data_IF_452877051709
#
_entry.id   IF_452877051709
#
_cell.length_a   1.000
_cell.length_b   1.000
_cell.length_c   1.000
_cell.angle_alpha   90.00
_cell.angle_beta   90.00
_cell.angle_gamma   90.00
#
_symmetry.space_group_name_H-M   'P 1'
#
loop_
_entity.id
_entity.type
_entity.pdbx_description
1 polymer ?
#
# COMPACT_ATOMS: atom_id res chain seq x y z
N UNK A 1 26.46 -15.79 -20.73
CA UNK A 1 25.70 -14.63 -20.46
C UNK A 1 24.57 -14.40 -20.30
N UNK A 2 23.86 -15.43 -21.62
CA UNK A 2 22.21 -15.20 -20.92
C UNK A 2 21.36 -15.81 -20.00
N UNK A 3 22.05 -17.20 -19.10
CA UNK A 3 21.33 -17.39 -17.71
C UNK A 3 21.45 -16.38 -16.49
N UNK A 4 22.64 -16.07 -16.78
CA UNK A 4 22.73 -14.77 -14.75
C UNK A 4 21.48 -13.86 -15.06
N UNK A 5 21.15 -13.77 -16.45
CA UNK A 5 19.88 -12.35 -16.90
C UNK A 5 18.27 -13.00 -16.40
N UNK A 6 18.59 -14.25 -16.92
CA UNK A 6 17.40 -15.00 -16.69
C UNK A 6 16.58 -14.76 -14.89
N UNK A 7 17.93 -15.48 -14.67
CA UNK A 7 17.71 -15.83 -12.71
C UNK A 7 17.05 -14.47 -12.19
N UNK A 8 18.24 -13.53 -12.66
CA UNK A 8 17.79 -12.07 -12.19
C UNK A 8 16.56 -11.42 -12.28
N UNK A 9 15.95 -11.40 -13.42
CA UNK A 9 14.29 -11.60 -13.89
C UNK A 9 13.55 -12.22 -13.07
N UNK A 10 13.92 -13.72 -13.09
CA UNK A 10 12.94 -14.67 -12.06
C UNK A 10 13.33 -13.84 -11.05
N UNK A 11 14.25 -13.45 -10.49
CA UNK A 11 13.88 -13.50 -8.61
C UNK A 11 13.08 -11.80 -8.62
N UNK A 12 13.34 -10.92 -9.76
CA UNK A 12 12.99 -9.79 -9.70
C UNK A 12 11.55 -10.15 -9.50
N UNK A 13 10.89 -10.60 -10.55
CA UNK A 13 9.25 -11.29 -10.65
C UNK A 13 9.07 -11.59 -9.50
N UNK A 14 9.78 -12.91 -8.57
CA UNK A 14 9.37 -12.82 -7.22
C UNK A 14 9.15 -12.27 -5.97
N UNK A 15 10.18 -11.22 -5.96
CA UNK A 15 9.78 -10.20 -5.29
C UNK A 15 9.08 -9.43 -5.48
N UNK A 16 8.46 -8.19 -6.66
CA UNK A 16 7.48 -8.13 -6.87
C UNK A 16 6.17 -8.36 -6.58
N UNK A 17 6.28 -9.86 -6.66
CA UNK A 17 5.04 -10.60 -6.43
C UNK A 17 4.99 -10.74 -4.70
N UNK A 18 5.93 -10.78 -4.51
CA UNK A 18 6.12 -11.67 -2.30
C UNK A 18 5.54 -9.86 -2.11
N UNK A 19 6.15 -8.43 -3.10
CA UNK A 19 5.57 -7.38 -2.19
C UNK A 19 4.26 -7.28 -2.62
N UNK A 20 3.55 -7.20 -4.02
CA UNK A 20 2.24 -6.78 -3.94
C UNK A 20 1.18 -7.99 -3.34
N UNK A 21 1.88 -9.24 -2.72
CA UNK A 21 1.20 -9.84 -1.99
C UNK A 21 1.00 -9.27 -0.28
N UNK A 22 2.15 -9.20 -0.01
CA UNK A 22 2.23 -8.48 1.59
C UNK A 22 1.14 -7.06 1.63
N UNK A 23 1.21 -6.33 0.15
CA UNK A 23 0.10 -4.82 0.02
C UNK A 23 -0.73 -5.46 0.23
N UNK A 24 -0.79 -6.14 -0.76
CA UNK A 24 -3.00 -6.48 -0.75
C UNK A 24 -3.41 -7.40 0.45
N UNK A 25 -2.33 -7.97 1.17
CA UNK A 25 -2.96 -8.96 2.14
C UNK A 25 -2.59 -7.94 3.48
N UNK A 26 -2.10 -7.52 3.50
CA UNK A 26 -1.82 -6.28 5.11
C UNK A 26 -3.63 -5.72 5.69
N UNK A 27 -4.02 -6.50 6.78
CA UNK A 27 -4.82 -5.87 7.55
C UNK A 27 -4.30 -5.46 8.84
N UNK A 28 -5.24 -4.07 8.87
CA UNK A 28 -4.93 -3.91 10.60
C UNK A 28 -5.53 -4.27 11.33
N UNK A 29 -5.33 -4.69 12.77
CA UNK A 29 -5.86 -6.01 14.02
C UNK A 29 -6.35 -4.74 14.44
N UNK A 30 -7.72 -5.00 15.10
CA UNK A 30 -8.46 -3.69 15.71
C UNK A 30 -8.11 -3.82 17.12
N UNK A 31 -8.20 -2.18 17.29
CA UNK A 31 -7.34 -2.05 18.58
C UNK A 31 -5.74 -1.87 18.26
N UNK A 32 -5.07 -2.03 17.39
CA UNK A 32 -3.64 -2.25 16.98
C UNK A 32 -3.33 -0.59 16.90
N UNK A 33 -1.92 -0.27 16.80
CA UNK A 33 -1.76 1.31 16.28
C UNK A 33 -2.07 1.72 14.73
N UNK A 34 -3.02 2.53 14.92
CA UNK A 34 -3.03 2.69 13.10
C UNK A 34 -1.74 3.02 12.36
N UNK A 35 -1.15 4.51 13.37
CA UNK A 35 0.33 4.80 12.87
C UNK A 35 1.20 3.97 12.28
N UNK A 36 1.67 2.73 13.18
CA UNK A 36 2.19 1.83 13.15
C UNK A 36 1.94 0.85 11.79
N UNK A 37 0.59 0.32 11.06
CA UNK A 37 -0.03 0.08 10.21
C UNK A 37 0.20 1.47 8.65
N UNK A 38 -0.17 2.36 9.53
CA UNK A 38 0.43 3.23 8.37
C UNK A 38 1.59 3.33 7.88
N UNK A 39 2.77 3.37 8.76
CA UNK A 39 4.17 3.31 8.30
C UNK A 39 4.46 1.89 7.47
N UNK A 40 4.04 1.08 8.25
CA UNK A 40 4.18 -0.50 6.93
C UNK A 40 3.74 -0.24 5.33
N UNK A 41 2.37 0.20 5.89
CA UNK A 41 1.81 0.35 4.29
C UNK A 41 2.44 1.39 3.18
N UNK A 42 2.65 2.10 3.94
CA UNK A 42 3.43 3.55 3.23
C UNK A 42 5.23 2.88 2.90
N UNK A 43 6.33 2.04 3.49
CA UNK A 43 6.97 1.16 3.57
C UNK A 43 6.97 0.38 2.48
N UNK A 44 5.44 -0.39 2.10
CA UNK A 44 5.30 -1.48 1.16
C UNK A 44 5.01 -0.89 -0.29
N UNK A 45 4.26 0.64 -0.21
CA UNK A 45 4.16 1.56 -1.28
C UNK A 45 5.98 1.77 -2.06
N UNK A 46 6.62 2.51 -1.32
CA UNK A 46 8.12 3.04 -1.85
C UNK A 46 8.74 1.69 -2.23
N UNK A 47 8.66 0.52 -1.78
CA UNK A 47 9.33 -0.63 -2.53
C UNK A 47 8.17 -1.02 -3.77
N UNK A 48 7.68 -0.82 -3.88
CA UNK A 48 6.45 -1.18 -4.95
C UNK A 48 7.23 -0.60 -6.16
N UNK A 49 7.54 0.72 -5.60
CA UNK A 49 7.69 2.33 -6.56
C UNK A 49 9.38 1.60 -7.34
N UNK A 50 10.09 1.50 -6.25
CA UNK A 50 11.38 0.96 -6.20
C UNK A 50 11.83 -0.17 -7.06
N UNK A 51 10.75 -1.09 -7.41
CA UNK A 51 10.85 -2.13 -7.65
C UNK A 51 9.78 -1.88 -9.45
N UNK A 52 9.64 -0.76 -9.78
CA UNK A 52 9.01 -0.14 -11.20
C UNK A 52 7.19 -0.99 -11.49
N UNK A 53 7.03 -1.55 -9.67
CA UNK A 53 5.64 -2.75 -9.61
C UNK A 53 4.93 -1.43 -9.21
N UNK A 54 4.45 -0.31 -9.87
CA UNK A 54 3.79 0.67 -9.45
C UNK A 54 2.65 0.77 -9.99
N UNK A 55 1.42 1.36 -9.66
CA UNK A 55 0.37 1.56 -10.17
C UNK A 55 -0.29 2.96 -11.18
N UNK A 56 -0.65 2.77 -12.69
CA UNK A 56 -0.71 3.92 -12.85
C UNK A 56 -1.42 5.20 -12.22
N UNK A 57 -2.23 4.66 -11.71
CA UNK A 57 -2.78 5.25 -10.43
C UNK A 57 -2.87 5.50 -8.80
N UNK A 58 -2.13 6.87 -8.30
CA UNK A 58 -1.83 6.78 -7.50
C UNK A 58 -3.59 6.45 -6.03
N UNK A 59 -4.37 6.83 -6.64
CA UNK A 59 -5.53 6.48 -5.86
C UNK A 59 -5.69 5.09 -5.56
N UNK A 60 -5.05 4.10 -6.36
CA UNK A 60 -5.07 2.55 -6.59
C UNK A 60 -4.42 2.11 -4.95
N UNK A 61 -3.75 2.63 -4.49
CA UNK A 61 -2.91 2.83 -3.50
C UNK A 61 -3.29 3.16 -1.66
N UNK A 62 -4.33 4.42 -2.06
CA UNK A 62 -5.37 4.98 -1.35
C UNK A 62 -6.29 4.12 -1.14
N UNK A 63 -6.54 3.49 -2.16
CA UNK A 63 -8.41 2.22 -1.91
C UNK A 63 -7.62 1.08 -1.01
N UNK A 64 -6.26 0.56 -1.12
CA UNK A 64 -5.92 -0.64 -0.79
C UNK A 64 -5.27 -0.52 0.78
N UNK A 65 -4.82 0.93 0.80
CA UNK A 65 -4.41 1.34 2.25
C UNK A 65 -6.07 0.94 3.30
N UNK A 66 -7.11 2.12 2.79
CA UNK A 66 -8.19 1.97 3.57
C UNK A 66 -9.14 0.66 3.35
N UNK A 67 -9.21 0.45 2.53
CA UNK A 67 -9.66 -1.42 2.57
C UNK A 67 -8.76 -2.48 3.51
N UNK A 68 -7.32 -1.50 3.74
CA UNK A 68 -6.68 -2.71 4.99
C UNK A 68 -6.88 -2.42 6.10
N UNK A 69 -7.75 -1.39 6.71
CA UNK A 69 -8.43 -0.79 8.17
C UNK A 69 -9.43 -1.60 8.43
N UNK A 70 -9.84 -1.60 10.09
CA UNK A 70 -10.55 -2.42 10.55
C UNK A 70 -12.12 -1.88 10.49
N UNK A 71 -13.36 -2.44 10.74
CA UNK A 71 -14.30 -1.69 10.19
C UNK A 71 -14.41 -0.78 11.08
N UNK A 72 -14.04 -0.78 12.43
CA UNK A 72 -14.13 0.50 13.01
C UNK A 72 -13.85 1.80 12.55
N UNK A 73 -13.10 1.93 11.73
CA UNK A 73 -12.71 3.08 11.05
C UNK A 73 -14.04 3.16 9.65
N UNK A 74 -14.70 2.65 9.64
CA UNK A 74 -15.66 2.66 8.79
C UNK A 74 -16.50 4.34 8.08
N UNK A 75 -16.79 5.11 10.07
CA UNK A 75 -17.39 6.39 9.42
C UNK A 75 -15.58 7.40 8.67
N UNK A 76 -14.81 6.73 9.21
CA UNK A 76 -13.32 7.72 9.03
C UNK A 76 -13.27 7.17 7.52
N UNK A 77 -13.14 6.48 6.31
CA UNK A 77 -12.91 5.80 5.52
C UNK A 77 -14.02 6.87 4.94
N UNK A 78 -15.77 6.80 5.17
CA UNK A 78 -16.89 7.53 4.44
C UNK A 78 -16.60 9.30 4.43
N UNK A 79 -15.90 9.65 5.55
CA UNK A 79 -15.22 10.92 5.95
C UNK A 79 -14.49 11.43 4.65
N UNK A 80 -13.39 10.46 4.82
CA UNK A 80 -12.29 10.52 3.70
C UNK A 80 -12.76 10.53 2.59
N UNK A 81 -13.74 9.88 2.20
CA UNK A 81 -14.11 9.60 0.56
C UNK A 81 -15.27 10.83 0.24
N UNK A 82 -15.53 11.19 1.56
CA UNK A 82 -16.24 12.37 0.55
C UNK A 82 -15.74 13.86 0.75
N UNK A 83 -14.52 13.86 1.13
CA UNK A 83 -13.97 14.93 1.35
C UNK A 83 -13.31 14.93 -0.12
N UNK A 84 -13.62 15.88 -0.95
CA UNK A 84 -13.47 15.54 -2.43
C UNK A 84 -12.18 16.36 -2.90
N UNK A 85 -11.51 17.01 -1.85
CA UNK A 85 -10.39 18.63 -2.23
C UNK A 85 -8.87 17.65 -2.52
N UNK A 86 -8.53 16.39 -1.60
CA UNK A 86 -7.36 15.99 -1.90
C UNK A 86 -7.47 14.39 -1.74
N UNK A 87 -7.77 13.78 -2.50
CA UNK A 87 -7.66 11.87 -2.67
C UNK A 87 -6.05 11.83 -2.93
N UNK A 88 -4.69 12.19 -2.09
CA UNK A 88 -3.86 11.84 -2.42
C UNK A 88 -3.06 10.88 -1.18
N UNK A 89 -2.11 10.04 -1.64
CA UNK A 89 -1.50 9.18 -0.73
C UNK A 89 -0.67 9.85 0.46
N UNK A 90 -0.80 10.82 0.57
CA UNK A 90 0.17 12.05 1.61
C UNK A 90 -0.71 12.89 2.51
N UNK A 91 -2.22 13.31 2.51
CA UNK A 91 -3.09 13.33 2.77
C UNK A 91 -3.20 11.70 3.91
N UNK A 92 -3.61 10.63 3.16
CA UNK A 92 -4.03 9.62 4.43
C UNK A 92 -3.29 9.13 5.00
N UNK A 93 -1.89 9.25 4.73
CA UNK A 93 -0.67 9.10 5.60
C UNK A 93 -1.01 10.06 6.63
N UNK A 94 -1.08 11.85 6.52
CA UNK A 94 -0.98 12.47 7.87
C UNK A 94 -2.16 12.45 8.51
N UNK A 95 -3.45 11.75 8.03
CA UNK A 95 -4.37 11.02 8.81
C UNK A 95 -4.03 9.83 9.65
N UNK A 96 -3.13 8.62 8.99
CA UNK A 96 -2.76 7.79 9.71
C UNK A 96 -1.94 8.00 10.58
N UNK A 97 -0.68 9.01 10.93
CA UNK A 97 0.26 9.24 11.46
C UNK A 97 0.30 10.03 12.38
#
# INVERSE_FOLDING_TARGET
MHRMKEFYLVSDRHIRYAMMKAFFDARMIEGSSVREHGVMMLSLVEKLKDLQADFNKEETYVDVILQSLPPSFDQCIMNYNMNWLEKNLHELINMLV
#
